data_IF_183514001178
#
_entry.id   IF_183514001178
#
_cell.length_a   1.000
_cell.length_b   1.000
_cell.length_c   1.000
_cell.angle_alpha   90.00
_cell.angle_beta   90.00
_cell.angle_gamma   90.00
#
_symmetry.space_group_name_H-M   'P 1'
#
loop_
_entity.id
_entity.type
_entity.pdbx_description
1 polymer ?
#
# COMPACT_ATOMS: atom_id res chain seq x y z
N UNK A 1 -16.18 9.21 8.31
CA UNK A 1 -14.69 9.41 8.70
C UNK A 1 -14.21 10.47 7.24
N UNK A 2 -13.62 11.41 7.89
CA UNK A 2 -12.77 12.16 6.98
C UNK A 2 -12.08 11.02 6.42
N UNK A 3 -10.94 11.62 4.96
CA UNK A 3 -10.44 11.26 4.28
C UNK A 3 -9.19 11.40 4.58
N UNK A 4 -8.51 12.43 5.92
CA UNK A 4 -7.64 12.46 6.48
C UNK A 4 -7.49 11.56 7.56
N UNK A 5 -8.66 11.22 8.37
CA UNK A 5 -8.50 9.79 9.37
C UNK A 5 -8.35 8.66 8.70
N UNK A 6 -8.99 8.39 7.82
CA UNK A 6 -8.40 7.27 7.19
C UNK A 6 -7.06 7.16 6.61
N UNK A 7 -6.46 7.86 6.43
CA UNK A 7 -5.01 7.92 5.75
C UNK A 7 -4.31 8.00 6.81
N UNK A 8 -4.95 8.67 8.12
CA UNK A 8 -3.62 8.18 9.61
C UNK A 8 -3.67 6.83 9.75
N UNK A 9 -5.29 6.51 9.82
CA UNK A 9 -5.23 5.37 10.35
C UNK A 9 -4.49 4.18 9.62
N UNK A 10 -4.75 4.65 8.26
CA UNK A 10 -3.32 3.39 7.21
C UNK A 10 -2.05 3.77 7.77
N UNK A 11 -1.64 4.77 8.09
CA UNK A 11 0.00 4.73 8.44
C UNK A 11 0.29 3.85 9.78
N UNK A 12 -0.57 4.24 10.47
CA UNK A 12 -0.90 3.50 11.89
C UNK A 12 -0.77 2.10 11.80
N UNK A 13 -1.77 1.68 10.92
CA UNK A 13 -1.62 0.26 10.52
C UNK A 13 -0.52 -0.34 10.39
N UNK A 14 0.10 0.76 9.13
CA UNK A 14 1.37 -0.13 8.25
C UNK A 14 2.55 0.00 9.45
N UNK A 15 2.30 0.81 10.91
CA UNK A 15 3.60 0.73 11.22
C UNK A 15 3.70 -0.48 12.46
N UNK A 16 2.50 -0.75 12.81
CA UNK A 16 1.87 -1.48 13.50
C UNK A 16 2.39 -3.31 13.07
N UNK A 17 2.56 -3.48 11.54
CA UNK A 17 2.93 -4.38 10.94
C UNK A 17 4.06 -4.36 10.33
N UNK A 18 4.81 -3.62 10.43
CA UNK A 18 6.30 -2.78 10.47
C UNK A 18 7.05 -4.05 10.83
N UNK A 19 8.05 -5.23 9.64
CA UNK A 19 8.72 -6.46 10.33
C UNK A 19 8.00 -7.62 10.60
N UNK A 20 6.60 -7.38 10.01
CA UNK A 20 5.42 -8.40 10.43
C UNK A 20 5.11 -9.26 8.81
N UNK A 21 4.71 -10.44 9.23
CA UNK A 21 4.73 -10.90 7.63
C UNK A 21 3.16 -10.51 7.26
N UNK A 22 3.26 -10.91 5.94
CA UNK A 22 2.27 -10.07 5.27
C UNK A 22 1.94 -10.36 3.75
N UNK A 23 1.05 -10.24 3.15
CA UNK A 23 0.45 -10.98 1.90
C UNK A 23 0.60 -9.46 1.45
N UNK A 24 1.11 -9.14 0.22
CA UNK A 24 0.44 -8.20 -0.75
C UNK A 24 0.20 -8.26 -1.93
N UNK A 25 -0.93 -7.42 -2.75
CA UNK A 25 -1.93 -7.97 -3.47
C UNK A 25 -1.73 -6.65 -4.34
N UNK A 26 -1.64 -6.80 -5.55
CA UNK A 26 -1.84 -5.50 -6.48
C UNK A 26 -2.81 -5.99 -7.98
N UNK A 27 -3.86 -5.21 -8.27
CA UNK A 27 -4.08 -5.48 -9.37
C UNK A 27 -3.66 -4.56 -10.25
N UNK A 28 -2.53 -5.12 -11.49
CA UNK A 28 -2.22 -4.65 -12.42
C UNK A 28 -3.00 -4.34 -13.45
N UNK A 29 -3.23 -2.98 -14.79
CA UNK A 29 -3.73 -3.29 -16.02
C UNK A 29 -2.84 -3.61 -17.08
N UNK A 30 -3.26 -4.67 -17.87
CA UNK A 30 -2.49 -5.10 -19.00
C UNK A 30 -3.27 -4.66 -20.20
N UNK A 31 -3.11 -4.70 -21.60
CA UNK A 31 -3.58 -5.28 -22.88
C UNK A 31 -4.58 -6.22 -22.51
N UNK A 32 -3.73 -7.20 -22.17
CA UNK A 32 -5.06 -8.18 -22.17
C UNK A 32 -6.11 -8.40 -20.55
N UNK A 33 -6.52 -7.16 -20.41
CA UNK A 33 -7.24 -7.10 -19.23
C UNK A 33 -6.54 -6.61 -17.64
N UNK A 34 -6.67 -7.26 -16.27
CA UNK A 34 -6.52 -7.18 -15.32
C UNK A 34 -5.67 -8.13 -15.08
N UNK A 35 -4.14 -8.11 -14.19
CA UNK A 35 -3.40 -9.39 -13.77
C UNK A 35 -3.39 -8.95 -11.83
N UNK A 36 -3.53 -9.77 -11.40
CA UNK A 36 -2.83 -9.80 -9.65
C UNK A 36 -1.61 -9.99 -9.88
N UNK A 37 -1.31 -8.93 -9.07
CA UNK A 37 0.57 -9.61 -8.42
C UNK A 37 0.50 -9.75 -7.00
N UNK A 38 1.16 -11.02 -6.46
CA UNK A 38 1.41 -11.29 -5.27
C UNK A 38 2.75 -11.22 -4.56
N UNK A 39 2.85 -10.41 -3.46
CA UNK A 39 4.26 -10.61 -2.65
C UNK A 39 3.83 -11.00 -1.39
N UNK A 40 4.21 -12.26 -0.72
CA UNK A 40 4.61 -12.79 0.49
C UNK A 40 5.64 -12.32 0.99
N UNK A 41 5.75 -11.94 2.33
CA UNK A 41 7.03 -11.61 3.00
C UNK A 41 6.63 -10.62 4.62
N UNK A 42 7.86 -9.84 4.88
CA UNK A 42 7.80 -9.30 5.88
C UNK A 42 7.87 -7.80 5.55
N UNK A 43 7.07 -7.20 6.10
CA UNK A 43 6.60 -5.22 5.46
C UNK A 43 7.71 -4.70 6.16
N UNK A 44 8.77 -4.55 5.19
CA UNK A 44 9.22 -3.83 5.37
C UNK A 44 9.89 -2.17 5.18
N UNK A 45 8.50 -1.88 4.64
CA UNK A 45 8.51 -0.41 4.13
C UNK A 45 6.83 -0.09 4.28
N UNK A 46 6.41 1.16 4.94
CA UNK A 46 5.22 1.26 4.54
C UNK A 46 5.14 2.85 5.18
N UNK A 47 5.59 3.80 4.35
CA UNK A 47 5.73 5.18 5.40
C UNK A 47 5.06 6.44 4.45
N UNK A 48 4.83 7.48 4.67
CA UNK A 48 4.59 8.66 3.69
C UNK A 48 6.05 9.41 3.96
N UNK A 49 6.46 9.55 2.31
CA UNK A 49 7.32 10.13 1.75
C UNK A 49 6.80 11.20 0.97
N UNK A 50 7.57 12.80 1.17
CA UNK A 50 7.53 13.57 0.52
C UNK A 50 7.93 13.33 -1.22
N UNK A 51 7.16 13.60 -2.24
CA UNK A 51 7.56 13.81 -3.81
C UNK A 51 7.77 14.87 -4.40
N UNK A 52 9.47 15.63 -4.33
CA UNK A 52 9.60 16.33 -4.60
C UNK A 52 9.48 16.53 -5.94
N UNK A 53 9.65 16.14 -6.84
CA UNK A 53 9.45 16.14 -8.18
C UNK A 53 7.54 16.26 -8.85
N UNK A 54 6.97 15.91 -7.82
CA UNK A 54 5.09 16.35 -7.93
C UNK A 54 4.99 17.38 -6.77
N UNK A 55 5.95 17.53 -5.83
CA UNK A 55 5.82 18.28 -5.02
C UNK A 55 4.22 18.28 -4.00
N UNK A 56 4.82 16.89 -3.84
CA UNK A 56 3.34 16.30 -3.18
C UNK A 56 3.61 14.89 -2.62
N UNK A 57 2.90 14.64 -0.91
CA UNK A 57 3.21 13.31 -0.10
C UNK A 57 2.84 11.99 -1.41
N UNK A 58 3.31 10.79 -1.04
CA UNK A 58 3.02 9.75 -1.60
C UNK A 58 3.14 8.73 -0.26
N UNK A 59 2.65 7.72 -0.65
CA UNK A 59 2.24 6.50 0.19
C UNK A 59 3.65 5.15 -0.54
N UNK A 60 4.72 4.65 0.40
CA UNK A 60 5.67 3.64 -0.46
C UNK A 60 5.78 2.60 0.85
N UNK A 61 4.81 1.35 -0.25
CA UNK A 61 5.05 0.07 0.81
C UNK A 61 6.04 -1.13 0.09
N UNK A 62 6.74 -1.12 0.22
CA UNK A 62 7.76 -2.67 0.54
C UNK A 62 7.57 -3.68 1.31
N UNK A 63 8.22 -4.90 0.32
CA UNK A 63 8.12 -6.47 1.47
C UNK A 63 9.27 -7.03 1.14
N UNK A 64 9.37 -8.00 2.15
CA UNK A 64 10.81 -8.79 1.88
C UNK A 64 10.69 -9.61 0.36
N UNK A 65 9.96 -9.62 0.17
CA UNK A 65 9.93 -10.70 -1.20
C UNK A 65 9.52 -9.64 -2.47
N UNK A 66 9.29 -8.63 -2.20
CA UNK A 66 9.57 -7.68 -3.52
C UNK A 66 10.93 -7.88 -3.94
N UNK A 67 11.39 -7.34 -5.61
CA UNK A 67 12.39 -7.53 -6.29
C UNK A 67 13.24 -6.23 -5.38
N UNK A 68 13.73 -5.66 -5.36
CA UNK A 68 14.95 -4.45 -4.55
C UNK A 68 14.51 -3.39 -5.61
N UNK A 69 14.39 -3.51 -6.79
CA UNK A 69 13.95 -2.34 -7.68
C UNK A 69 12.26 -2.49 -7.83
N UNK A 70 11.44 -2.87 -7.33
CA UNK A 70 10.27 -2.33 -7.39
C UNK A 70 9.66 -1.89 -5.64
N UNK A 71 8.80 -1.55 -5.52
CA UNK A 71 8.09 -0.78 -4.88
C UNK A 71 7.07 0.16 -5.42
N UNK A 72 6.06 -0.42 -4.06
CA UNK A 72 4.49 0.43 -4.27
C UNK A 72 4.61 1.46 -4.36
N UNK A 73 4.64 2.40 -4.87
CA UNK A 73 3.91 3.91 -4.57
C UNK A 73 2.77 4.51 -5.31
N UNK A 74 2.53 5.14 -4.52
CA UNK A 74 0.60 5.88 -4.77
C UNK A 74 0.87 6.94 -4.05
N UNK A 75 0.56 8.31 -4.98
CA UNK A 75 0.14 9.70 -4.53
C UNK A 75 -0.79 9.64 -3.50
N UNK A 76 -1.24 10.39 -2.04
CA UNK A 76 -1.78 10.61 -1.39
C UNK A 76 -3.03 10.70 -1.87
N UNK A 77 -3.04 12.06 -2.96
CA UNK A 77 -3.94 12.27 -3.81
C UNK A 77 -5.48 11.75 -4.51
N UNK A 78 -4.28 10.37 -5.11
CA UNK A 78 -4.79 9.22 -5.75
C UNK A 78 -5.72 8.27 -4.80
N UNK A 79 -5.57 8.48 -3.76
CA UNK A 79 -6.64 7.43 -2.59
C UNK A 79 -8.01 8.00 -2.25
N UNK A 80 -8.75 7.07 -2.70
CA UNK A 80 -10.18 7.49 -2.72
C UNK A 80 -11.08 6.58 -2.24
N UNK A 81 -10.37 5.29 -1.30
CA UNK A 81 -11.01 4.34 -0.42
C UNK A 81 -10.45 3.79 0.18
N UNK A 82 -10.49 3.75 1.39
CA UNK A 82 -9.14 2.97 3.00
C UNK A 82 -10.38 1.95 2.91
N UNK A 83 -9.97 0.89 3.22
CA UNK A 83 -10.95 -0.49 4.19
C UNK A 83 -9.65 -0.96 5.01
N UNK A 84 -10.08 -0.81 6.66
CA UNK A 84 -9.69 -1.62 7.51
C UNK A 84 -10.43 -2.75 8.42
N UNK A 85 -9.63 -3.59 8.25
CA UNK A 85 -10.71 -4.81 8.51
C UNK A 85 -9.26 -5.53 9.61
N UNK A 86 -10.11 -6.64 10.81
CA UNK A 86 -8.93 -7.16 12.01
C UNK A 86 -7.55 -7.54 11.17
N UNK A 87 -8.10 -8.47 10.06
CA UNK A 87 -6.78 -8.43 9.06
C UNK A 87 -6.43 -8.51 7.82
N UNK A 88 -7.03 -7.36 7.40
CA UNK A 88 -6.65 -6.73 6.25
C UNK A 88 -7.17 -5.37 5.62
N UNK A 89 -6.47 -4.41 4.72
CA UNK A 89 -6.33 -3.64 4.68
C UNK A 89 -6.67 -3.36 2.79
N UNK A 90 -7.15 -2.90 2.07
CA UNK A 90 -7.61 -2.69 0.86
C UNK A 90 -7.19 -0.92 0.83
N UNK A 91 -6.42 -0.57 -0.26
CA UNK A 91 -6.49 0.57 -0.67
C UNK A 91 -7.56 0.73 -1.99
N UNK A 92 -8.10 1.83 -2.48
CA UNK A 92 -8.59 2.02 -3.89
C UNK A 92 -9.42 0.15 -4.69
N UNK A 93 -9.47 -0.59 -3.64
CA UNK A 93 -10.54 -1.53 -4.13
C UNK A 93 -9.09 -2.49 -5.07
N UNK A 94 -8.20 -2.24 -5.27
CA UNK A 94 -7.06 -2.44 -5.97
C UNK A 94 -5.90 -3.34 -5.68
N UNK A 95 -5.42 -2.71 -4.13
CA UNK A 95 -4.42 -3.04 -3.45
C UNK A 95 -4.79 -3.49 -1.97
N UNK A 96 -4.08 -4.51 -1.68
CA UNK A 96 -4.83 -5.64 -0.33
C UNK A 96 -3.21 -5.96 0.22
N UNK A 97 -2.91 -5.73 1.41
CA UNK A 97 -2.06 -6.36 2.69
C UNK A 97 -3.31 -7.15 3.16
N UNK A 98 -2.70 -8.03 3.65
CA UNK A 98 -3.54 -9.22 4.36
C UNK A 98 -2.58 -10.08 5.57
N UNK A 99 -2.53 -9.92 6.76
CA UNK A 99 -1.59 -10.35 7.72
C UNK A 99 -2.50 -11.70 8.73
#
# INVERSE_FOLDING_TARGET
>A
MSQRDQINKLFENLELLRGKPVTFKMKVSTHKGSKEVVYKGDLLKGDKVYDELSSADRIEISTSKMPSNIMFGLPLKLIKNIVINSNQLVINDTTTISW
#
